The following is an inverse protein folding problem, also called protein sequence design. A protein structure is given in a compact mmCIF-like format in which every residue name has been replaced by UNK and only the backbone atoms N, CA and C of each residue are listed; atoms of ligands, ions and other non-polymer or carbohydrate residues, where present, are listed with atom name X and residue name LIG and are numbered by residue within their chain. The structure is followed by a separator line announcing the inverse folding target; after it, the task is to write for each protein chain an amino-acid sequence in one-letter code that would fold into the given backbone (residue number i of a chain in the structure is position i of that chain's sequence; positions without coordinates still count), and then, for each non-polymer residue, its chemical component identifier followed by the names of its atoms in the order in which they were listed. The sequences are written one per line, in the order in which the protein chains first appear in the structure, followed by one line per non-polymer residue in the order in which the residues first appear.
data_IF_764977202255
#
_entry.id   IF_764977202255
#
_cell.length_a   1.000
_cell.length_b   1.000
_cell.length_c   1.000
_cell.angle_alpha   90.00
_cell.angle_beta   90.00
_cell.angle_gamma   90.00
#
_symmetry.space_group_name_H-M   'P 1'
#
loop_
_entity.id
_entity.type
_entity.pdbx_description
1 polymer ?
#
# COMPACT_ATOMS: atom_id res chain seq x y z
N UNK A 1 -64.79 -54.40 3.33
CA UNK A 1 -63.14 -54.28 4.15
C UNK A 1 -61.73 -54.00 3.27
N UNK A 2 -61.99 -52.38 2.56
CA UNK A 2 -61.07 -52.33 1.32
C UNK A 2 -59.57 -52.09 1.91
N UNK A 3 -59.01 -52.15 2.26
CA UNK A 3 -57.37 -51.68 2.34
C UNK A 3 -56.62 -51.49 1.26
N UNK A 4 -56.50 -49.74 1.32
CA UNK A 4 -55.83 -49.32 0.30
C UNK A 4 -54.57 -49.21 1.05
N UNK A 5 -53.11 -49.51 -0.08
CA UNK A 5 -52.02 -49.86 0.03
C UNK A 5 -51.42 -48.02 -0.25
N UNK A 6 -50.72 -47.17 0.16
CA UNK A 6 -50.53 -46.01 -0.29
C UNK A 6 -48.98 -46.31 -0.39
N UNK A 7 -48.41 -46.27 -1.90
CA UNK A 7 -47.24 -46.35 -2.10
C UNK A 7 -46.66 -44.99 -2.26
N UNK A 8 -45.72 -44.90 -1.72
CA UNK A 8 -44.96 -43.27 -1.25
C UNK A 8 -43.95 -43.62 -2.34
N UNK A 9 -43.59 -42.83 -3.40
CA UNK A 9 -42.34 -42.69 -4.40
C UNK A 9 -41.60 -41.91 -3.97
N UNK A 10 -40.74 -42.36 -2.79
CA UNK A 10 -39.55 -41.42 -3.09
C UNK A 10 -38.47 -40.64 -4.27
N UNK A 11 -38.79 -39.73 -4.88
CA UNK A 11 -37.98 -39.19 -5.76
C UNK A 11 -36.72 -38.99 -5.40
N UNK A 12 -35.96 -39.85 -5.22
CA UNK A 12 -34.17 -38.95 -5.62
C UNK A 12 -34.01 -38.33 -6.21
N UNK A 13 -33.70 -36.83 -6.20
CA UNK A 13 -33.23 -35.83 -6.43
C UNK A 13 -31.88 -36.04 -6.67
N UNK A 14 -31.39 -36.84 -7.75
CA UNK A 14 -29.82 -36.89 -8.75
C UNK A 14 -29.02 -35.11 -8.09
N UNK A 15 -28.45 -34.50 -7.34
CA UNK A 15 -27.87 -33.93 -7.73
C UNK A 15 -26.47 -34.09 -8.82
N UNK A 16 -27.07 -33.56 -9.59
CA UNK A 16 -25.99 -33.29 -11.05
C UNK A 16 -24.69 -32.31 -10.90
N UNK A 17 -23.46 -33.30 -10.42
CA UNK A 17 -22.50 -32.27 -10.47
C UNK A 17 -22.37 -31.79 -11.62
N UNK A 18 -22.37 -30.46 -11.97
CA UNK A 18 -22.39 -29.39 -12.74
C UNK A 18 -20.86 -29.95 -13.05
N UNK A 19 -20.34 -30.19 -14.50
CA UNK A 19 -18.70 -30.06 -14.97
C UNK A 19 -18.71 -28.59 -14.49
N UNK A 20 -17.18 -28.26 -13.97
CA UNK A 20 -16.96 -27.20 -14.12
C UNK A 20 -16.57 -26.47 -15.08
N UNK A 21 -16.85 -25.28 -15.54
CA UNK A 21 -16.49 -24.41 -16.95
C UNK A 21 -15.18 -25.01 -17.35
N UNK A 22 -14.85 -24.14 -18.47
CA UNK A 22 -13.58 -24.12 -19.02
C UNK A 22 -12.37 -23.44 -18.49
N UNK A 23 -11.23 -23.85 -17.83
CA UNK A 23 -9.83 -23.25 -17.34
C UNK A 23 -9.88 -21.98 -17.80
N UNK A 24 -10.16 -20.80 -17.10
CA UNK A 24 -9.34 -19.11 -17.29
C UNK A 24 -8.10 -18.45 -16.90
N UNK A 25 -7.06 -18.67 -17.64
CA UNK A 25 -5.52 -18.39 -17.73
C UNK A 25 -5.24 -16.91 -18.04
N UNK A 26 -5.20 -16.49 -17.06
CA UNK A 26 -4.72 -14.50 -16.97
C UNK A 26 -3.58 -14.57 -16.00
N UNK A 27 -3.36 -13.34 -16.11
CA UNK A 27 -2.81 -12.24 -15.15
C UNK A 27 -2.65 -10.77 -14.95
N UNK A 28 -2.15 -10.77 -13.44
CA UNK A 28 -2.03 -9.72 -13.32
C UNK A 28 -0.82 -8.87 -13.36
N UNK A 29 0.27 -7.65 -14.04
CA UNK A 29 1.18 -6.86 -13.77
C UNK A 29 0.94 -5.70 -12.77
N UNK A 30 1.37 -5.66 -11.51
CA UNK A 30 1.38 -4.09 -10.84
C UNK A 30 2.95 -3.40 -11.28
N UNK A 31 2.84 -2.48 -11.60
CA UNK A 31 3.78 -1.16 -11.77
C UNK A 31 4.08 -0.17 -11.06
N UNK A 32 5.20 0.16 -10.24
CA UNK A 32 4.94 1.69 -9.34
C UNK A 32 5.44 2.71 -10.70
N UNK A 33 5.53 3.82 -10.79
CA UNK A 33 5.81 4.35 -12.00
C UNK A 33 6.54 2.93 -13.41
N UNK A 34 7.56 3.41 -13.65
CA UNK A 34 7.97 2.53 -14.70
C UNK A 34 8.47 0.89 -13.73
N UNK A 35 8.78 0.91 -12.48
CA UNK A 35 9.20 -0.18 -12.27
C UNK A 35 7.79 -1.32 -12.05
N UNK A 36 8.05 -2.50 -12.38
CA UNK A 36 7.04 -3.23 -11.92
C UNK A 36 7.34 -3.47 -10.94
N UNK A 37 6.56 -3.91 -9.94
CA UNK A 37 6.52 -4.56 -8.62
C UNK A 37 6.29 -5.49 -7.96
N UNK A 38 5.02 -6.37 -8.67
CA UNK A 38 4.71 -7.75 -8.87
C UNK A 38 4.22 -8.45 -10.54
N UNK A 39 4.47 -9.49 -10.52
CA UNK A 39 3.55 -10.20 -11.59
C UNK A 39 2.94 -11.39 -11.10
N UNK A 40 1.89 -11.98 -11.53
CA UNK A 40 1.00 -12.65 -11.44
C UNK A 40 0.38 -13.52 -12.15
N UNK A 41 1.08 -15.23 -12.29
CA UNK A 41 0.36 -15.82 -13.18
C UNK A 41 -1.11 -16.64 -12.36
N UNK A 42 -2.56 -16.28 -12.97
CA UNK A 42 -3.80 -17.05 -12.29
C UNK A 42 -4.17 -17.82 -13.23
N UNK A 43 -4.95 -19.06 -12.81
CA UNK A 43 -6.05 -19.98 -13.47
C UNK A 43 -6.89 -20.06 -12.47
N UNK A 44 -8.10 -20.08 -12.92
CA UNK A 44 -9.35 -19.81 -12.51
C UNK A 44 -10.51 -21.35 -13.18
N UNK A 45 -10.68 -22.44 -12.47
CA UNK A 45 -11.55 -23.34 -12.43
C UNK A 45 -12.95 -23.06 -12.08
N UNK A 46 -14.09 -22.92 -12.22
CA UNK A 46 -15.08 -22.69 -11.25
C UNK A 46 -15.06 -21.75 -9.99
N UNK A 47 -15.35 -22.42 -8.74
CA UNK A 47 -14.81 -22.04 -7.51
C UNK A 47 -13.73 -21.80 -6.93
N UNK A 48 -12.52 -22.70 -7.91
CA UNK A 48 -11.03 -22.75 -7.25
C UNK A 48 -10.04 -21.58 -8.50
N UNK A 49 -9.37 -21.00 -7.58
CA UNK A 49 -8.12 -20.05 -7.86
C UNK A 49 -7.10 -20.55 -7.53
N UNK A 50 -6.33 -20.29 -8.80
CA UNK A 50 -4.79 -20.75 -8.68
C UNK A 50 -4.10 -19.67 -8.53
N UNK A 51 -3.32 -19.28 -8.05
CA UNK A 51 -2.09 -18.18 -8.81
C UNK A 51 -0.81 -18.41 -8.35
N UNK A 52 0.51 -18.44 -9.13
CA UNK A 52 1.70 -17.97 -9.01
C UNK A 52 1.95 -16.39 -9.04
N UNK A 53 2.45 -15.73 -7.97
CA UNK A 53 3.55 -14.37 -7.80
C UNK A 53 3.93 -14.83 -7.46
N UNK A 54 5.21 -13.61 -7.99
CA UNK A 54 6.12 -12.95 -7.52
C UNK A 54 5.87 -10.83 -6.73
N UNK A 55 6.43 -10.67 -5.98
CA UNK A 55 6.79 -9.20 -5.91
C UNK A 55 8.00 -8.83 -5.16
N UNK A 56 8.59 -7.79 -4.76
CA UNK A 56 10.11 -6.84 -4.20
C UNK A 56 10.17 -6.33 -3.44
N UNK A 57 8.59 -5.84 -2.88
CA UNK A 57 8.81 -5.28 -1.27
C UNK A 57 7.96 -5.70 -0.17
N UNK A 58 8.75 -5.63 0.85
CA UNK A 58 10.32 -5.00 1.02
C UNK A 58 11.43 -5.98 0.57
N UNK A 59 10.64 -7.06 0.33
CA UNK A 59 11.85 -8.04 -0.03
C UNK A 59 11.09 -9.12 -1.18
N UNK A 60 12.04 -9.96 -2.18
CA UNK A 60 11.69 -10.80 -3.14
C UNK A 60 10.83 -11.90 -2.23
N UNK A 61 9.57 -11.98 -2.32
CA UNK A 61 8.49 -13.44 -2.18
C UNK A 61 8.02 -13.77 -3.46
N UNK A 62 7.61 -15.18 -3.69
CA UNK A 62 7.60 -16.19 -4.74
C UNK A 62 6.53 -17.02 -3.50
N UNK A 63 4.81 -16.64 -4.04
CA UNK A 63 4.02 -17.48 -3.52
C UNK A 63 3.29 -18.28 -4.85
N UNK A 64 3.05 -18.97 -3.89
CA UNK A 64 1.84 -20.44 -4.53
C UNK A 64 0.85 -20.05 -3.78
N UNK A 65 -0.32 -19.98 -4.65
CA UNK A 65 -1.76 -20.26 -3.75
C UNK A 65 -2.61 -21.19 -4.74
N UNK A 66 -3.67 -21.81 -3.42
CA UNK A 66 -5.30 -22.64 -4.20
C UNK A 66 -6.25 -21.55 -3.05
N UNK A 67 -7.38 -21.51 -4.30
CA UNK A 67 -8.22 -20.92 -3.21
C UNK A 67 -9.66 -21.59 -3.66
N UNK A 68 -10.00 -22.26 -2.60
CA UNK A 68 -11.79 -22.43 -2.89
C UNK A 68 -12.73 -21.39 -2.73
N UNK A 69 -13.66 -20.73 -3.21
CA UNK A 69 -14.70 -19.91 -3.00
C UNK A 69 -15.81 -20.48 -2.25
N UNK A 70 -16.57 -20.12 -1.33
CA UNK A 70 -17.53 -20.13 -0.97
C UNK A 70 -18.90 -19.09 -1.88
N UNK A 71 -20.05 -19.70 -1.87
CA UNK A 71 -20.92 -19.67 -2.31
C UNK A 71 -21.37 -17.89 -2.68
N UNK A 72 -21.19 -17.55 -1.65
CA UNK A 72 -21.31 -15.91 -1.52
C UNK A 72 -19.70 -14.89 -2.21
N UNK A 73 -19.06 -15.47 -2.59
CA UNK A 73 -17.91 -15.13 -3.38
C UNK A 73 -16.55 -14.83 -2.49
N UNK A 74 -16.47 -15.38 -1.49
CA UNK A 74 -15.53 -15.04 -0.20
C UNK A 74 -14.95 -16.66 0.02
N UNK A 75 -13.59 -16.40 0.76
CA UNK A 75 -12.62 -17.29 0.79
C UNK A 75 -13.14 -18.60 1.51
N UNK A 76 -13.70 -19.82 1.23
CA UNK A 76 -14.15 -21.00 2.10
C UNK A 76 -12.62 -21.47 2.42
N UNK A 77 -11.57 -21.94 1.87
CA UNK A 77 -10.27 -22.48 1.60
C UNK A 77 -8.87 -22.21 1.35
N UNK A 78 -8.10 -21.50 1.88
CA UNK A 78 -6.63 -21.07 1.31
C UNK A 78 -5.63 -22.01 1.71
N UNK A 79 -4.85 -22.30 0.72
CA UNK A 79 -3.48 -22.96 1.19
C UNK A 79 -2.62 -21.82 0.05
N UNK A 80 -1.74 -21.29 0.88
CA UNK A 80 -0.57 -20.57 0.47
C UNK A 80 0.63 -21.26 1.14
N UNK A 81 1.93 -20.83 -0.37
CA UNK A 81 3.17 -21.58 0.10
C UNK A 81 3.77 -20.08 -0.11
N UNK A 82 4.71 -19.59 0.53
CA UNK A 82 5.79 -18.51 0.30
C UNK A 82 7.14 -18.71 0.49
N UNK A 83 7.77 -18.16 0.11
CA UNK A 83 9.07 -18.05 -0.35
C UNK A 83 9.78 -16.72 -0.01
N UNK A 84 10.73 -16.67 0.53
CA UNK A 84 11.71 -15.83 -0.01
C UNK A 84 13.42 -15.98 -0.05
N UNK A 85 13.53 -16.14 -1.33
CA UNK A 85 14.90 -16.20 -1.41
C UNK A 85 15.89 -16.02 -1.20
N UNK A 86 16.08 -14.31 -0.88
CA UNK A 86 17.03 -13.28 -0.38
C UNK A 86 17.43 -13.40 1.18
N UNK A 87 16.35 -14.15 1.89
CA UNK A 87 16.23 -14.14 3.11
C UNK A 87 16.19 -15.73 3.92
N UNK A 88 16.60 -16.53 3.82
CA UNK A 88 15.77 -17.96 4.13
C UNK A 88 15.96 -18.21 5.51
N UNK A 89 16.47 -17.97 6.40
CA UNK A 89 16.57 -17.79 7.83
C UNK A 89 15.68 -17.40 8.81
N UNK A 90 15.85 -16.29 8.12
CA UNK A 90 14.55 -15.11 8.91
C UNK A 90 13.08 -15.57 8.22
N UNK A 91 13.31 -15.65 7.10
CA UNK A 91 11.67 -15.45 6.17
C UNK A 91 11.93 -17.10 5.38
N UNK A 92 12.21 -18.13 6.35
CA UNK A 92 12.08 -19.26 5.80
C UNK A 92 10.51 -19.96 4.97
N UNK A 93 10.57 -20.70 4.42
CA UNK A 93 9.43 -20.98 3.59
C UNK A 93 8.36 -21.31 4.51
N UNK A 94 7.10 -20.29 4.31
CA UNK A 94 6.03 -20.21 5.03
C UNK A 94 4.88 -21.39 4.59
N UNK A 95 4.26 -22.12 5.24
CA UNK A 95 2.98 -22.77 4.46
C UNK A 95 1.94 -22.16 5.28
N UNK A 96 1.20 -21.63 5.13
CA UNK A 96 -0.33 -21.00 5.63
C UNK A 96 -1.82 -21.87 5.21
N UNK A 97 -2.57 -22.59 5.87
CA UNK A 97 -3.75 -22.57 5.51
C UNK A 97 -5.00 -21.77 6.37
N UNK A 98 -6.28 -21.08 5.13
CA UNK A 98 -7.32 -20.77 6.22
C UNK A 98 -8.63 -21.69 5.15
N UNK A 99 -8.84 -21.62 6.77
CA UNK A 99 -10.19 -22.49 6.72
C UNK A 99 -11.73 -21.20 7.11
N UNK A 100 -12.39 -21.08 6.52
CA UNK A 100 -13.69 -20.50 6.96
C UNK A 100 -14.66 -21.28 6.52
N UNK A 101 -15.60 -21.75 7.91
CA UNK A 101 -16.20 -22.42 8.47
C UNK A 101 -17.50 -21.50 8.93
N UNK A 102 -18.57 -21.69 9.05
CA UNK A 102 -19.71 -21.22 10.03
C UNK A 102 -19.46 -19.74 10.12
N UNK A 103 -19.14 -19.61 11.19
CA UNK A 103 -19.06 -18.14 11.85
C UNK A 103 -17.56 -18.20 12.24
N UNK A 104 -16.16 -18.48 11.30
CA UNK A 104 -15.04 -18.92 12.05
C UNK A 104 -13.98 -18.48 10.76
N UNK A 105 -12.76 -17.99 10.80
CA UNK A 105 -11.96 -18.35 10.34
C UNK A 105 -10.95 -18.98 11.33
N UNK A 106 -10.12 -20.12 10.62
CA UNK A 106 -9.04 -20.30 11.04
C UNK A 106 -8.02 -20.41 10.22
N UNK A 107 -6.92 -20.42 10.93
CA UNK A 107 -5.60 -20.24 10.29
C UNK A 107 -4.57 -20.72 10.78
N UNK A 108 -3.43 -21.80 10.59
CA UNK A 108 -2.71 -22.34 10.79
C UNK A 108 -1.70 -22.03 9.75
N UNK A 109 -0.20 -21.32 10.44
CA UNK A 109 1.35 -21.06 9.56
C UNK A 109 2.20 -21.87 10.32
N UNK A 110 2.69 -23.02 9.54
CA UNK A 110 4.18 -23.92 9.67
C UNK A 110 4.50 -22.63 9.12
N UNK A 111 6.23 -23.02 10.01
CA UNK A 111 7.86 -22.44 9.35
C UNK A 111 8.25 -23.37 10.23
N UNK A 112 9.92 -22.99 9.91
CA UNK A 112 10.73 -23.34 10.39
C UNK A 112 11.15 -23.20 12.20
N UNK A 113 10.21 -22.45 12.94
CA UNK A 113 10.28 -22.11 14.12
C UNK A 113 8.74 -23.04 14.60
N UNK A 114 7.94 -23.96 14.30
CA UNK A 114 6.95 -24.32 14.04
C UNK A 114 5.20 -23.81 13.21
N UNK A 115 4.60 -24.87 14.41
CA UNK A 115 3.25 -24.29 13.77
C UNK A 115 2.35 -23.69 14.79
N UNK A 116 1.74 -22.73 14.11
CA UNK A 116 1.08 -21.91 14.85
C UNK A 116 -0.14 -21.67 14.31
N UNK A 117 -1.57 -21.43 14.86
CA UNK A 117 -3.07 -21.71 14.77
C UNK A 117 -3.29 -20.45 15.50
N UNK A 118 -4.78 -19.63 14.43
CA UNK A 118 -5.60 -18.83 14.98
C UNK A 118 -6.86 -18.81 14.82
N UNK A 119 -8.04 -18.56 15.31
CA UNK A 119 -9.28 -18.66 15.29
C UNK A 119 -9.86 -16.88 15.36
N UNK A 120 -10.57 -16.98 14.41
CA UNK A 120 -11.30 -15.12 14.55
C UNK A 120 -12.75 -15.19 14.45
N UNK A 121 -13.77 -14.73 14.74
CA UNK A 121 -14.87 -14.80 14.93
C UNK A 121 -15.13 -14.01 13.26
N UNK A 122 -15.78 -14.50 12.04
CA UNK A 122 -16.41 -13.73 10.96
C UNK A 122 -17.59 -12.92 11.37
N UNK A 123 -18.50 -13.32 12.38
CA UNK A 123 -19.61 -12.65 12.39
C UNK A 123 -20.76 -12.55 11.44
N UNK A 124 -20.97 -14.00 10.55
CA UNK A 124 -21.48 -13.97 9.57
C UNK A 124 -20.97 -13.14 8.25
N UNK A 125 -20.25 -12.39 7.92
CA UNK A 125 -19.33 -11.57 6.91
C UNK A 125 -19.06 -12.53 5.40
N UNK A 126 -18.66 -11.28 4.43
CA UNK A 126 -17.96 -12.61 3.79
C UNK A 126 -16.71 -12.13 3.61
N UNK A 127 -15.36 -13.20 3.99
CA UNK A 127 -14.19 -13.44 3.80
C UNK A 127 -13.68 -13.54 2.77
N UNK A 128 -12.41 -12.50 2.74
CA UNK A 128 -11.33 -12.15 2.00
C UNK A 128 -9.49 -12.53 2.46
N UNK A 129 -8.68 -12.68 1.85
CA UNK A 129 -7.47 -12.75 2.28
C UNK A 129 -6.90 -11.46 1.67
N UNK A 130 -5.81 -10.99 2.12
CA UNK A 130 -5.36 -9.76 1.74
C UNK A 130 -3.93 -9.91 1.95
N UNK A 131 -2.67 -9.65 1.10
CA UNK A 131 -1.44 -9.95 0.53
C UNK A 131 -1.50 -8.50 -0.44
N UNK A 132 -0.46 -7.37 0.23
CA UNK A 132 -0.86 -6.13 -0.70
C UNK A 132 -0.43 -6.09 -1.93
N UNK A 133 0.13 -7.25 -2.74
CA UNK A 133 0.77 -7.11 -3.72
C UNK A 133 0.19 -8.50 -5.18
N UNK A 134 -0.89 -8.86 -4.33
CA UNK A 134 -1.61 -10.16 -5.24
C UNK A 134 -2.89 -9.70 -5.31
N UNK A 135 -2.78 -9.47 -6.90
CA UNK A 135 -4.15 -8.94 -7.23
C UNK A 135 -5.25 -9.90 -8.17
N UNK A 136 -4.98 -11.15 -7.61
CA UNK A 136 -6.16 -12.37 -7.69
C UNK A 136 -6.88 -12.36 -6.53
N UNK A 137 -5.80 -11.65 -5.08
CA UNK A 137 -6.86 -11.60 -4.17
C UNK A 137 -7.34 -10.13 -3.82
N UNK A 138 -7.47 -8.86 -4.75
CA UNK A 138 -7.84 -7.83 -4.92
C UNK A 138 -9.38 -8.24 -5.70
N UNK A 139 -8.94 -8.82 -6.52
CA UNK A 139 -10.42 -9.68 -7.55
C UNK A 139 -11.24 -10.14 -6.75
N UNK A 140 -10.90 -10.92 -5.72
CA UNK A 140 -12.00 -11.13 -4.69
C UNK A 140 -12.43 -10.09 -4.01
N UNK A 141 -12.55 -9.21 -3.68
CA UNK A 141 -12.97 -8.07 -3.09
C UNK A 141 -13.42 -7.40 -3.86
N UNK A 142 -13.87 -7.39 -4.89
CA UNK A 142 -14.91 -6.77 -6.13
C UNK A 142 -15.41 -7.69 -6.51
N UNK A 143 -15.60 -9.22 -6.78
CA UNK A 143 -16.03 -10.49 -7.43
C UNK A 143 -16.77 -10.84 -6.05
N UNK A 144 -16.65 -10.83 -4.73
CA UNK A 144 -17.76 -10.82 -3.80
C UNK A 144 -18.55 -9.66 -3.48
N UNK A 145 -18.05 -8.86 -3.46
CA UNK A 145 -19.51 -7.85 -2.98
C UNK A 145 -20.15 -7.44 -3.94
N UNK A 146 -19.78 -7.44 -5.73
CA UNK A 146 -20.13 -7.01 -6.94
C UNK A 146 -21.51 -8.58 -7.17
N UNK A 147 -21.35 -9.63 -6.41
CA UNK A 147 -22.01 -10.63 -6.50
C UNK A 147 -23.43 -10.65 -5.97
N UNK A 148 -23.44 -9.67 -4.98
CA UNK A 148 -25.34 -9.37 -4.75
C UNK A 148 -25.61 -8.15 -5.21
N UNK A 149 -24.82 -7.93 -6.95
CA UNK A 149 -25.60 -6.63 -7.57
C UNK A 149 -26.32 -5.31 -6.89
N UNK A 150 -25.26 -4.61 -5.78
CA UNK A 150 -25.28 -3.39 -5.21
C UNK A 150 -25.50 -2.49 -6.51
N UNK A 151 -26.27 -1.58 -5.90
CA UNK A 151 -27.05 -0.54 -6.92
C UNK A 151 -25.47 0.80 -6.90
N UNK A 152 -25.47 1.67 -7.31
CA UNK A 152 -24.60 2.54 -7.92
C UNK A 152 -24.47 3.72 -6.78
N UNK A 153 -23.37 3.46 -5.97
CA UNK A 153 -23.03 4.02 -4.57
C UNK A 153 -23.39 3.49 -3.00
N UNK A 154 -23.68 2.19 -3.54
CA UNK A 154 -24.07 1.46 -2.17
C UNK A 154 -22.72 1.03 -2.00
N UNK A 155 -22.46 0.68 -0.92
CA UNK A 155 -21.32 0.15 -0.11
C UNK A 155 -21.11 -0.85 0.77
N UNK A 156 -20.53 -2.51 0.05
CA UNK A 156 -20.34 -3.53 0.89
C UNK A 156 -19.38 -3.56 1.49
N UNK A 157 -19.68 -4.20 2.71
CA UNK A 157 -18.72 -4.38 4.07
C UNK A 157 -18.17 -5.76 3.79
N UNK A 158 -16.83 -6.17 3.76
CA UNK A 158 -15.91 -7.20 4.12
C UNK A 158 -15.02 -7.41 5.20
N UNK A 159 -14.85 -8.79 5.47
CA UNK A 159 -14.43 -9.03 6.72
C UNK A 159 -12.79 -9.80 5.66
N UNK A 160 -11.67 -8.74 6.20
CA UNK A 160 -9.84 -9.65 5.72
C UNK A 160 -9.48 -9.79 6.63
N UNK A 161 -8.70 -11.20 6.35
CA UNK A 161 -7.38 -11.84 7.13
C UNK A 161 -6.19 -11.47 6.62
N UNK A 162 -4.98 -10.98 7.23
CA UNK A 162 -4.18 -10.87 6.81
C UNK A 162 -2.88 -12.12 6.27
N UNK A 163 -1.88 -12.32 5.27
CA UNK A 163 -1.25 -13.44 5.41
C UNK A 163 0.12 -13.01 5.48
N UNK A 164 0.67 -12.18 5.39
CA UNK A 164 2.40 -11.86 5.52
C UNK A 164 2.46 -11.09 7.07
N UNK A 165 1.96 -11.26 8.06
CA UNK A 165 2.04 -10.26 9.01
C UNK A 165 1.81 -10.86 10.34
N UNK A 166 1.78 -10.28 11.86
CA UNK A 166 1.52 -11.16 12.90
C UNK A 166 0.43 -11.25 12.94
N UNK A 167 -0.20 -12.35 12.82
CA UNK A 167 -1.60 -12.43 12.94
C UNK A 167 -1.91 -12.28 15.10
N UNK A 168 -1.64 -12.18 15.47
CA UNK A 168 -1.39 -12.51 16.64
C UNK A 168 -1.70 -10.40 17.00
N UNK A 169 -1.66 -9.23 16.56
CA UNK A 169 -1.74 -8.03 16.52
C UNK A 169 -2.88 -7.91 15.66
N UNK A 170 -3.45 -8.56 14.62
CA UNK A 170 -4.78 -7.74 14.07
C UNK A 170 -5.58 -9.05 13.77
N UNK A 171 -6.65 -8.93 14.55
CA UNK A 171 -7.72 -10.02 14.29
C UNK A 171 -8.49 -9.46 12.81
N UNK A 172 -9.30 -10.17 12.06
CA UNK A 172 -10.09 -9.99 10.76
C UNK A 172 -9.80 -8.37 10.55
N UNK A 173 -9.71 -7.63 10.03
CA UNK A 173 -9.65 -6.53 9.38
C UNK A 173 -10.81 -6.07 8.81
N UNK A 174 -10.96 -5.15 8.16
CA UNK A 174 -12.52 -4.27 7.36
C UNK A 174 -11.46 -4.17 6.47
N UNK A 175 -12.55 -4.50 5.19
CA UNK A 175 -12.77 -3.63 4.02
C UNK A 175 -14.12 -3.30 3.62
N UNK A 176 -14.17 -2.12 2.47
CA UNK A 176 -15.38 -1.86 1.55
C UNK A 176 -14.98 -1.47 0.52
N UNK A 177 -16.18 -2.26 -0.39
CA UNK A 177 -16.50 -2.43 -2.14
C UNK A 177 -17.31 -1.36 -1.78
N UNK A 178 -17.32 -0.34 -2.21
CA UNK A 178 -18.25 0.78 -3.49
C UNK A 178 -18.41 0.95 -4.78
N UNK A 179 -19.78 0.21 -5.12
CA UNK A 179 -19.99 0.14 -6.50
C UNK A 179 -20.56 1.89 -6.98
N UNK A 180 -19.56 2.17 -8.05
CA UNK A 180 -19.78 3.68 -8.39
C UNK A 180 -20.46 3.34 -10.40
N UNK A 181 -20.93 4.06 -10.85
CA UNK A 181 -21.33 4.11 -11.79
C UNK A 181 -20.37 3.25 -13.00
N UNK A 182 -20.92 2.77 -13.97
CA UNK A 182 -20.59 1.83 -15.17
C UNK A 182 -19.73 0.46 -14.45
N UNK A 183 -18.89 0.44 -15.14
CA UNK A 183 -17.66 -0.88 -14.27
C UNK A 183 -17.04 -0.06 -13.36
N UNK A 184 -16.70 0.67 -13.09
CA UNK A 184 -16.15 1.08 -11.73
C UNK A 184 -16.58 0.93 -10.40
N UNK A 185 -15.53 0.43 -9.73
CA UNK A 185 -15.94 0.38 -7.98
C UNK A 185 -14.52 1.65 -7.56
N UNK A 186 -14.79 1.12 -6.27
CA UNK A 186 -14.05 1.76 -5.26
C UNK A 186 -13.40 0.90 -4.00
N UNK A 187 -12.24 0.85 -3.93
CA UNK A 187 -11.95 0.05 -2.29
C UNK A 187 -10.80 0.43 -1.54
N UNK A 188 -11.89 0.61 -0.22
CA UNK A 188 -11.16 0.67 1.14
C UNK A 188 -10.85 -0.34 1.90
N UNK A 189 -9.29 -0.05 2.55
CA UNK A 189 -8.90 -1.04 3.63
C UNK A 189 -8.38 -1.01 4.58
N UNK A 190 -8.51 -1.66 6.23
CA UNK A 190 -7.77 -0.67 7.14
C UNK A 190 -6.35 -1.16 7.20
N UNK A 191 -5.71 -1.53 6.09
CA UNK A 191 -4.45 -1.44 5.88
C UNK A 191 -3.51 -0.59 5.21
N UNK A 192 -4.27 0.29 4.14
CA UNK A 192 -3.27 1.01 3.44
C UNK A 192 -4.80 2.58 3.50
N UNK A 193 -3.63 3.66 3.72
CA UNK A 193 -4.79 4.87 4.19
C UNK A 193 -5.31 5.18 2.71
N UNK A 194 -6.15 5.73 2.21
CA UNK A 194 -7.10 6.31 1.07
C UNK A 194 -8.05 5.25 0.32
N UNK A 195 -8.28 5.45 -0.86
CA UNK A 195 -9.49 4.89 -1.84
C UNK A 195 -8.05 4.27 -3.21
N UNK A 196 -8.70 3.03 -3.25
CA UNK A 196 -8.63 2.50 -4.50
C UNK A 196 -9.29 2.43 -5.78
N UNK A 197 -9.14 2.72 -6.94
CA UNK A 197 -10.26 2.72 -8.07
C UNK A 197 -9.68 1.55 -8.61
N UNK A 198 -10.77 0.62 -9.26
CA UNK A 198 -10.98 -0.49 -9.98
C UNK A 198 -11.97 -0.30 -11.21
N UNK A 199 -11.28 -0.78 -12.59
CA UNK A 199 -12.44 -1.17 -13.80
C UNK A 199 -12.41 -2.68 -13.44
N UNK A 200 -13.48 -3.28 -13.45
CA UNK A 200 -14.23 -4.64 -13.11
C UNK A 200 -15.51 -4.38 -14.35
N UNK A 201 -15.53 -6.19 -14.82
CA UNK A 201 -16.51 -6.57 -15.65
C UNK A 201 -17.69 -6.82 -15.23
N UNK A 202 -18.64 -7.42 -15.29
CA UNK A 202 -20.19 -7.35 -14.83
C UNK A 202 -19.92 -8.52 -14.24
N UNK A 203 -19.12 -9.50 -14.10
CA UNK A 203 -18.53 -10.48 -12.71
C UNK A 203 -17.88 -10.28 -12.01
N UNK A 204 -17.44 -8.94 -11.96
CA UNK A 204 -16.85 -8.60 -10.29
C UNK A 204 -15.28 -8.74 -11.15
N UNK A 205 -14.45 -8.93 -12.45
CA UNK A 205 -13.48 -9.59 -12.68
C UNK A 205 -12.54 -8.38 -12.61
N UNK A 206 -11.24 -8.55 -11.92
CA UNK A 206 -10.73 -7.73 -11.99
C UNK A 206 -10.28 -6.79 -13.43
N UNK A 207 -10.42 -5.97 -14.00
CA UNK A 207 -9.87 -5.22 -15.08
C UNK A 207 -8.34 -4.53 -15.47
N UNK A 208 -8.32 -3.47 -14.03
CA UNK A 208 -7.89 -2.51 -13.56
C UNK A 208 -7.26 -2.54 -12.25
N UNK A 209 -6.75 -1.72 -11.82
CA UNK A 209 -6.74 -1.16 -10.15
C UNK A 209 -5.85 0.17 -10.23
N UNK A 210 -6.44 1.26 -9.66
CA UNK A 210 -5.26 1.97 -9.67
C UNK A 210 -5.26 2.81 -8.07
N UNK A 211 -3.75 2.47 -7.17
CA UNK A 211 -3.84 2.83 -6.56
C UNK A 211 -3.18 4.42 -6.14
N UNK A 212 -3.87 5.28 -6.69
CA UNK A 212 -3.57 6.51 -7.09
C UNK A 212 -4.04 7.59 -6.06
N UNK A 213 -5.14 6.91 -5.70
CA UNK A 213 -6.04 7.84 -4.57
C UNK A 213 -5.68 7.42 -2.65
N UNK A 214 -4.23 6.53 -3.18
CA UNK A 214 -3.62 5.40 -1.86
C UNK A 214 -2.30 5.75 -1.04
N UNK A 215 -2.05 5.51 -0.10
CA UNK A 215 -0.48 5.67 0.22
C UNK A 215 0.76 4.39 -0.55
N UNK A 216 -0.18 3.64 -1.34
CA UNK A 216 0.66 2.68 -1.81
C UNK A 216 -0.03 3.04 -3.94
N UNK A 217 1.07 3.69 -4.30
CA UNK A 217 -0.03 4.38 -5.77
C UNK A 217 0.53 3.40 -6.73
N UNK A 218 0.25 2.07 -7.00
CA UNK A 218 0.55 1.31 -8.13
C UNK A 218 -0.75 0.95 -9.11
N UNK A 219 -0.04 1.09 -9.99
CA UNK A 219 -1.11 0.99 -11.29
C UNK A 219 -1.17 -0.81 -11.48
N UNK A 220 -2.10 -1.17 -11.75
CA UNK A 220 -2.33 -2.85 -12.55
C UNK A 220 -3.21 -2.53 -13.45
N UNK A 221 -2.74 -4.23 -14.16
CA UNK A 221 -3.18 -4.50 -15.09
C UNK A 221 -3.54 -5.81 -15.65
N UNK A 222 -4.78 -6.05 -15.50
CA UNK A 222 -5.32 -7.44 -16.14
C UNK A 222 -4.33 -7.59 -17.55
N UNK A 223 -3.72 -9.52 -17.03
CA UNK A 223 -3.00 -9.96 -18.32
C UNK A 223 -4.22 -10.76 -19.31
N UNK A 224 -4.64 -10.41 -20.55
CA UNK A 224 -5.10 -11.68 -21.14
C UNK A 224 -4.33 -13.16 -21.17
N UNK A 225 -3.04 -13.15 -21.47
CA UNK A 225 -2.00 -14.08 -21.62
C UNK A 225 -1.74 -14.39 -20.13
N UNK A 226 -1.64 -15.54 -19.22
CA UNK A 226 -0.98 -15.95 -17.93
C UNK A 226 0.60 -15.48 -18.72
N UNK A 227 1.29 -14.65 -17.86
CA UNK A 227 2.87 -14.47 -17.74
C UNK A 227 3.51 -15.72 -17.38
N UNK A 228 4.70 -15.70 -17.65
CA UNK A 228 5.67 -16.39 -16.41
C UNK A 228 6.76 -15.99 -15.57
N UNK A 229 6.45 -15.94 -14.37
CA UNK A 229 7.13 -15.47 -13.31
C UNK A 229 8.20 -15.74 -13.28
N UNK A 230 8.98 -16.56 -13.21
CA UNK A 230 10.47 -16.96 -12.80
C UNK A 230 11.38 -16.51 -13.19
N UNK A 231 11.40 -15.81 -14.68
CA UNK A 231 12.77 -14.67 -14.97
C UNK A 231 12.15 -13.52 -14.24
N UNK A 232 10.77 -13.00 -13.98
CA UNK A 232 11.24 -12.04 -13.25
C UNK A 232 11.33 -12.09 -11.53
N UNK A 233 11.07 -13.19 -10.77
CA UNK A 233 11.57 -13.31 -10.23
C UNK A 233 13.34 -13.84 -9.83
N UNK A 234 13.82 -13.79 -10.40
CA UNK A 234 15.46 -14.11 -10.84
C UNK A 234 15.89 -12.87 -10.73
N UNK A 235 15.27 -11.73 -12.00
CA UNK A 235 15.36 -10.43 -12.00
C UNK A 235 15.42 -9.99 -10.42
N UNK A 236 14.32 -9.88 -9.76
CA UNK A 236 14.22 -9.26 -8.74
C UNK A 236 15.57 -9.42 -7.76
N UNK A 237 15.45 -11.27 -7.36
CA UNK A 237 16.65 -11.72 -6.37
C UNK A 237 17.77 -11.67 -7.35
N UNK A 238 18.31 -10.85 -8.09
CA UNK A 238 19.34 -10.77 -8.57
C UNK A 238 19.43 -9.27 -8.17
N UNK A 239 18.42 -7.82 -8.51
CA UNK A 239 18.51 -6.46 -7.62
C UNK A 239 18.82 -6.72 -6.48
N UNK A 240 17.85 -7.49 -5.68
CA UNK A 240 18.11 -7.41 -4.03
C UNK A 240 19.61 -7.78 -3.96
N UNK A 241 20.25 -8.78 -4.74
CA UNK A 241 21.33 -9.16 -3.92
C UNK A 241 22.31 -7.70 -4.16
N UNK A 242 22.26 -7.54 -5.78
CA UNK A 242 23.24 -6.44 -6.19
C UNK A 242 23.41 -5.54 -5.42
N UNK A 243 22.03 -4.77 -4.63
CA UNK A 243 21.97 -3.74 -3.26
C UNK A 243 22.40 -4.03 -2.43
N UNK A 244 22.69 -5.38 -1.78
CA UNK A 244 23.04 -5.47 -0.47
C UNK A 244 22.00 -6.00 0.29
N UNK A 245 20.71 -6.62 0.24
CA UNK A 245 19.47 -6.88 0.76
C UNK A 245 18.37 -6.10 0.54
N UNK A 246 17.63 -5.76 1.56
CA UNK A 246 16.43 -5.42 1.31
C UNK A 246 16.19 -4.10 1.07
N UNK A 247 16.24 -3.38 0.25
CA UNK A 247 15.36 -1.87 0.43
C UNK A 247 13.91 -1.80 0.39
N UNK A 248 14.17 -0.85 1.13
CA UNK A 248 12.46 0.30 1.39
C UNK A 248 12.26 0.85 -0.01
N UNK A 249 10.92 0.87 -0.37
CA UNK A 249 10.28 1.76 -1.48
C UNK A 249 11.34 2.81 -1.57
N UNK A 250 11.11 3.43 0.01
CA UNK A 250 11.23 4.26 -0.26
C UNK A 250 12.70 4.81 1.54
N UNK A 251 13.73 4.96 0.99
CA UNK A 251 14.81 5.11 2.15
C UNK A 251 14.54 6.29 2.99
N UNK A 252 14.79 5.99 4.43
CA UNK A 252 14.85 6.95 5.21
C UNK A 252 16.46 7.34 5.53
N UNK A 253 16.47 8.59 5.40
CA UNK A 253 17.50 9.32 5.87
C UNK A 253 17.76 10.65 6.15
N UNK A 254 19.13 10.88 7.05
CA UNK A 254 19.00 12.60 7.66
C UNK A 254 20.20 13.38 7.19
N UNK A 255 19.40 14.10 6.63
CA UNK A 255 20.20 15.54 6.00
C UNK A 255 21.11 16.68 7.61
N UNK A 256 22.30 16.69 7.67
CA UNK A 256 22.94 17.51 8.51
C UNK A 256 23.34 18.74 8.30
N UNK A 257 23.05 19.81 8.71
CA UNK A 257 23.84 20.76 8.71
C UNK A 257 24.28 21.67 9.65
N UNK A 258 24.95 22.80 9.69
CA UNK A 258 25.77 23.58 10.73
C UNK A 258 25.27 25.06 10.44
N UNK A 259 24.87 26.30 10.77
CA UNK A 259 25.08 27.38 10.22
C UNK A 259 25.14 28.42 11.33
N UNK A 260 26.41 28.84 11.70
CA UNK A 260 26.95 29.85 12.30
C UNK A 260 27.17 28.71 14.04
N UNK A 261 26.32 29.05 15.01
CA UNK A 261 26.15 28.25 16.66
C UNK A 261 25.03 27.09 16.26
N UNK A 262 24.29 27.45 15.37
CA UNK A 262 22.82 26.31 15.21
C UNK A 262 23.44 25.02 14.13
N UNK A 263 22.81 24.14 15.07
CA UNK A 263 23.15 22.78 14.28
C UNK A 263 21.65 22.43 14.28
N UNK A 264 21.13 21.61 12.53
CA UNK A 264 20.28 20.90 12.12
C UNK A 264 20.24 19.64 11.68
N UNK A 265 19.06 19.04 11.80
CA UNK A 265 18.77 17.65 11.48
C UNK A 265 17.51 17.50 10.89
N UNK A 266 17.31 17.02 9.25
CA UNK A 266 16.21 16.68 8.63
C UNK A 266 16.13 15.37 8.20
N UNK A 267 15.44 14.40 9.05
CA UNK A 267 15.07 13.28 9.14
C UNK A 267 13.90 12.74 7.90
N UNK A 268 13.92 12.69 6.89
CA UNK A 268 12.75 12.06 6.13
C UNK A 268 12.79 11.18 5.02
N UNK A 269 11.95 10.18 4.83
CA UNK A 269 11.67 9.47 3.64
C UNK A 269 12.33 9.97 2.34
N UNK A 270 12.77 9.04 1.47
CA UNK A 270 13.19 9.20 -0.11
C UNK A 270 12.63 8.81 -0.81
N UNK A 271 11.09 9.52 -1.62
CA UNK A 271 10.82 8.50 -2.41
C UNK A 271 11.45 8.52 -3.95
N UNK A 272 11.41 7.93 -4.84
CA UNK A 272 11.95 7.72 -6.00
C UNK A 272 10.93 8.30 -7.04
N UNK A 273 11.22 9.01 -8.44
CA UNK A 273 10.37 9.60 -9.54
C UNK A 273 9.62 8.33 -10.18
N UNK A 274 10.86 7.21 -10.88
CA UNK A 274 10.23 6.29 -11.19
C UNK A 274 9.60 6.87 -12.39
N UNK A 275 9.94 7.93 -12.88
CA UNK A 275 9.31 8.71 -14.48
C UNK A 275 7.93 8.74 -14.18
N UNK A 276 7.44 8.98 -12.82
CA UNK A 276 5.97 9.55 -12.74
C UNK A 276 5.78 10.86 -12.55
N UNK A 277 4.76 11.79 -13.23
CA UNK A 277 4.60 12.93 -12.70
C UNK A 277 4.66 13.47 -11.41
N UNK A 278 5.29 14.21 -11.32
CA UNK A 278 5.08 14.48 -9.59
C UNK A 278 4.50 15.11 -9.14
N UNK A 279 4.09 16.11 -9.70
CA UNK A 279 3.10 17.46 -9.28
C UNK A 279 1.80 17.43 -10.22
N UNK A 280 0.88 16.99 -9.17
CA UNK A 280 -0.87 16.75 -9.89
C UNK A 280 -1.41 15.35 -9.81
N UNK A 281 -0.06 14.68 -9.64
CA UNK A 281 -0.50 13.06 -9.63
C UNK A 281 -0.23 12.37 -8.81
N UNK A 282 1.54 12.27 -8.32
CA UNK A 282 1.89 11.42 -7.03
C UNK A 282 1.77 12.26 -5.97
N UNK A 283 1.54 13.90 -5.89
CA UNK A 283 1.78 14.90 -4.90
C UNK A 283 0.39 15.77 -5.89
N UNK A 284 -0.95 15.61 -5.07
CA UNK A 284 -1.55 16.43 -5.70
C UNK A 284 -1.79 17.82 -5.68
N UNK A 285 -2.06 18.62 -6.41
CA UNK A 285 -2.33 20.21 -6.43
C UNK A 285 -3.65 20.56 -5.66
N UNK A 286 -3.27 21.24 -3.87
CA UNK A 286 -4.44 21.29 -3.50
C UNK A 286 -4.05 20.61 -2.04
N UNK A 287 -3.33 19.49 -1.92
CA UNK A 287 -3.24 18.72 -1.05
C UNK A 287 -2.05 18.91 -0.20
N UNK A 288 -2.03 18.82 1.25
CA UNK A 288 -0.61 18.70 1.97
C UNK A 288 -0.12 17.00 2.07
N UNK A 289 1.30 17.60 1.40
CA UNK A 289 2.13 16.81 1.47
C UNK A 289 3.16 16.43 2.32
N UNK A 290 3.77 15.32 3.32
CA UNK A 290 4.64 14.90 4.30
C UNK A 290 5.79 15.42 4.43
N UNK A 291 6.01 16.02 2.93
CA UNK A 291 7.61 16.29 2.13
C UNK A 291 8.24 15.50 2.63
N UNK A 292 7.82 13.86 1.86
CA UNK A 292 8.80 13.17 1.82
C UNK A 292 7.82 11.77 1.66
N UNK A 293 8.16 10.31 2.19
CA UNK A 293 7.79 9.61 2.13
C UNK A 293 7.56 8.70 3.50
N UNK A 294 6.70 7.71 3.96
CA UNK A 294 6.04 7.29 5.07
C UNK A 294 5.98 7.96 6.52
N UNK A 295 6.92 7.93 6.92
CA UNK A 295 6.88 8.63 8.36
C UNK A 295 6.91 10.52 8.03
N UNK A 296 6.01 11.36 8.50
CA UNK A 296 6.44 13.12 8.12
C UNK A 296 7.89 13.37 8.69
N UNK A 297 8.02 14.17 7.66
CA UNK A 297 9.91 14.40 7.82
C UNK A 297 9.80 15.56 8.67
N UNK A 298 10.89 15.24 9.49
CA UNK A 298 10.78 15.85 10.92
C UNK A 298 12.37 16.88 10.96
N UNK A 299 12.19 18.02 11.08
CA UNK A 299 13.18 18.80 11.30
C UNK A 299 13.54 19.47 12.62
N UNK A 300 14.52 19.42 12.95
CA UNK A 300 15.13 20.07 14.35
C UNK A 300 16.03 20.82 14.06
N UNK A 301 16.02 21.83 15.28
CA UNK A 301 17.25 23.17 15.09
C UNK A 301 17.34 22.92 16.78
N UNK A 302 19.20 23.61 16.89
CA UNK A 302 19.25 23.65 18.25
C UNK A 302 19.13 24.93 18.70
N UNK A 303 19.16 26.17 17.70
CA UNK A 303 18.88 27.31 18.27
C UNK A 303 17.76 28.09 17.00
N UNK A 304 17.24 28.96 18.00
CA UNK A 304 16.11 29.83 17.29
C UNK A 304 15.92 30.42 16.20
N UNK A 305 15.29 29.68 14.74
CA UNK A 305 15.45 30.17 13.67
C UNK A 305 14.13 31.29 12.87
N UNK A 306 14.55 31.85 12.16
CA UNK A 306 13.47 31.88 10.97
C UNK A 306 13.34 30.59 9.61
N UNK A 307 12.15 29.94 9.06
CA UNK A 307 12.51 29.65 7.88
C UNK A 307 11.42 30.00 7.14
N UNK A 308 12.28 30.48 6.28
CA UNK A 308 11.39 31.55 5.12
C UNK A 308 10.00 32.34 5.89
N UNK A 309 10.58 32.84 6.74
CA UNK A 309 9.90 33.82 7.36
C UNK A 309 8.93 33.09 8.90
N UNK A 310 8.89 32.16 8.81
CA UNK A 310 8.65 31.62 10.44
C UNK A 310 9.50 31.77 11.12
N UNK A 311 8.79 32.06 12.65
CA UNK A 311 9.55 32.10 13.41
C UNK A 311 9.82 30.34 14.76
N UNK A 312 10.51 30.08 14.39
CA UNK A 312 10.83 28.52 15.27
C UNK A 312 11.74 28.73 15.80
N UNK A 313 11.30 28.76 17.63
CA UNK A 313 12.47 28.35 18.77
C UNK A 313 13.03 26.84 18.65
N UNK A 314 14.24 26.72 19.08
CA UNK A 314 15.02 25.46 19.11
C UNK A 314 13.71 24.32 19.23
N UNK A 315 14.29 23.10 18.60
CA UNK A 315 13.12 22.35 19.13
C UNK A 315 13.18 20.94 17.79
N UNK A 316 12.38 20.77 17.77
CA UNK A 316 11.68 19.58 16.45
C UNK A 316 10.61 19.63 16.69
N UNK A 317 10.16 19.68 14.98
CA UNK A 317 8.93 19.86 14.06
C UNK A 317 8.75 18.74 13.14
N UNK A 318 7.34 19.18 12.57
CA UNK A 318 7.56 18.59 11.04
C UNK A 318 7.31 19.52 9.75
N UNK A 319 7.79 19.11 8.60
CA UNK A 319 7.76 19.72 7.61
C UNK A 319 6.58 19.07 7.13
N UNK A 320 5.49 20.04 6.30
CA UNK A 320 4.84 19.56 5.02
C UNK A 320 5.15 20.62 3.87
N UNK A 321 4.26 20.39 2.62
CA UNK A 321 4.36 21.05 1.71
C UNK A 321 2.91 21.05 1.04
N UNK A 322 2.14 22.41 0.51
CA UNK A 322 1.28 22.86 -0.06
C UNK A 322 1.40 23.03 -1.40
N UNK A 323 1.52 21.94 -2.22
CA UNK A 323 1.79 22.40 -3.59
C UNK A 323 0.69 23.15 -4.42
N UNK A 324 0.35 24.28 -5.23
CA UNK A 324 -0.49 24.91 -6.07
C UNK A 324 -0.19 24.98 -7.59
N UNK A 325 -0.86 25.09 -8.76
CA UNK A 325 -0.39 25.33 -9.94
C UNK A 325 0.41 26.66 -9.68
N UNK A 326 -0.12 28.04 -8.88
CA UNK A 326 0.22 29.64 -8.55
C UNK A 326 1.82 29.26 -8.05
N UNK A 327 2.45 27.76 -7.38
CA UNK A 327 3.70 27.89 -6.02
C UNK A 327 3.23 27.03 -5.02
N UNK A 328 4.28 26.99 -4.33
CA UNK A 328 4.18 25.66 -3.00
C UNK A 328 4.28 27.13 -2.22
N UNK A 329 3.35 26.18 -0.88
CA UNK A 329 3.93 26.61 0.43
C UNK A 329 4.20 25.67 1.36
N UNK A 330 5.81 26.02 2.64
CA UNK A 330 5.68 25.44 3.31
C UNK A 330 5.18 25.20 4.51
N UNK A 331 4.76 24.25 5.22
CA UNK A 331 4.28 24.30 6.26
C UNK A 331 4.91 23.79 7.41
N UNK A 332 4.98 24.77 8.86
CA UNK A 332 6.39 24.08 10.31
C UNK A 332 4.67 23.51 11.02
N UNK A 333 4.64 22.40 11.67
CA UNK A 333 3.69 21.60 12.25
C UNK A 333 4.91 21.69 13.50
N UNK A 334 4.17 21.84 14.82
CA UNK A 334 4.54 21.57 16.10
C UNK A 334 4.17 20.33 16.39
N UNK A 335 3.87 19.12 16.22
CA UNK A 335 3.63 17.67 16.38
C UNK A 335 5.07 17.43 15.17
N UNK A 336 5.41 16.29 16.44
CA UNK A 336 6.83 15.44 15.66
C UNK A 336 6.48 13.59 15.55
N UNK A 337 7.06 13.11 15.20
CA UNK A 337 6.95 11.40 15.48
C UNK A 337 5.97 11.13 14.67
N UNK A 338 4.88 11.57 14.17
CA UNK A 338 3.76 11.06 13.15
C UNK A 338 4.16 10.43 12.41
N UNK A 339 2.77 9.30 11.32
CA UNK A 339 2.74 8.80 10.35
C UNK A 339 2.90 9.92 9.32
N UNK A 340 2.69 10.00 7.85
CA UNK A 340 2.18 11.04 7.07
C UNK A 340 1.12 11.35 6.43
N UNK A 341 0.69 10.58 7.38
CA UNK A 341 -0.97 10.62 7.01
C UNK A 341 -1.78 11.57 7.89
N UNK A 342 -1.11 11.13 8.98
CA UNK A 342 -1.31 12.05 10.36
C UNK A 342 -1.64 13.36 10.33
N UNK A 343 -1.25 14.13 9.25
CA UNK A 343 -1.45 15.83 9.46
C UNK A 343 -3.10 16.16 10.53
N UNK A 344 -2.42 17.27 11.67
CA UNK A 344 -3.21 17.75 11.83
C UNK A 344 -3.18 19.73 12.08
N UNK A 345 -3.78 20.63 11.40
CA UNK A 345 -3.77 21.65 10.66
C UNK A 345 -4.06 22.66 12.25
N UNK A 346 -4.56 22.32 13.61
CA UNK A 346 -4.78 22.94 14.49
C UNK A 346 -2.93 23.34 15.15
N UNK A 347 -1.74 22.21 14.97
CA UNK A 347 -0.76 22.32 15.35
C UNK A 347 0.77 22.87 14.52
N UNK A 348 -0.30 23.52 13.31
CA UNK A 348 0.45 24.40 12.60
C UNK A 348 1.34 25.47 13.66
N UNK A 349 3.03 25.62 13.19
CA UNK A 349 3.01 26.92 13.98
C UNK A 349 3.44 27.84 12.64
N UNK A 350 3.38 27.79 11.80
CA UNK A 350 2.98 29.19 10.65
C UNK A 350 3.18 28.68 9.01
N UNK A 351 2.76 28.67 8.26
CA UNK A 351 2.80 28.69 6.61
C UNK A 351 3.62 29.85 6.37
N UNK A 352 4.37 29.58 5.08
CA UNK A 352 4.89 30.59 3.88
C UNK A 352 4.78 30.19 2.55
N UNK A 353 4.85 31.15 2.06
CA UNK A 353 5.27 30.49 0.88
C UNK A 353 6.96 30.49 -0.08
N UNK A 354 7.30 29.55 -0.75
CA UNK A 354 8.74 28.89 -0.86
C UNK A 354 9.32 29.01 -2.36
N UNK A 355 10.05 29.60 -2.83
CA UNK A 355 10.67 29.73 -3.97
C UNK A 355 10.55 28.05 -4.54
N UNK A 356 10.12 28.29 -5.59
CA UNK A 356 9.83 27.08 -6.85
C UNK A 356 10.82 27.31 -7.81
N UNK A 357 11.54 25.91 -8.55
CA UNK A 357 12.18 26.40 -9.92
C UNK A 357 12.84 25.24 -10.21
N UNK A 358 12.82 25.12 -11.32
CA UNK A 358 13.48 23.32 -12.34
C UNK A 358 14.78 23.66 -12.19
N UNK A 359 15.28 22.25 -11.23
CA UNK A 359 16.38 21.54 -10.91
C UNK A 359 17.01 21.49 -12.28
N UNK A 360 18.39 22.23 -12.41
CA UNK A 360 19.03 21.91 -13.46
C UNK A 360 19.43 20.61 -14.52
N UNK A 361 19.32 19.48 -12.90
CA UNK A 361 19.23 18.18 -13.56
C UNK A 361 18.11 17.54 -12.64
N UNK A 362 17.29 16.70 -13.39
CA UNK A 362 16.10 15.62 -12.30
C UNK A 362 17.27 14.83 -11.84
N UNK A 363 16.51 14.66 -10.41
CA UNK A 363 16.71 14.68 -9.39
C UNK A 363 15.87 12.65 -8.95
N UNK A 364 16.33 12.00 -9.31
CA UNK A 364 15.55 10.72 -8.73
C UNK A 364 14.85 10.15 -7.73
N UNK A 365 15.79 10.02 -6.73
CA UNK A 365 15.59 10.23 -5.61
C UNK A 365 15.13 11.91 -4.69
N UNK A 366 14.09 11.83 -3.90
CA UNK A 366 13.66 13.00 -3.12
C UNK A 366 15.09 13.42 -2.08
N UNK A 367 15.61 14.32 -2.63
CA UNK A 367 16.56 14.60 -1.66
C UNK A 367 16.15 16.26 -0.81
N UNK A 368 16.70 16.29 0.54
CA UNK A 368 16.73 17.76 1.50
C UNK A 368 18.21 17.53 1.49
N UNK A 369 18.66 19.19 1.63
CA UNK A 369 19.80 19.78 1.96
C UNK A 369 19.50 21.34 2.35
N UNK A 370 20.22 21.25 3.54
CA UNK A 370 20.81 22.74 4.16
C UNK A 370 21.81 23.20 3.68
N UNK A 371 21.89 24.44 2.84
CA UNK A 371 23.37 24.92 2.20
C UNK A 371 23.57 25.99 3.38
N UNK A 372 24.78 25.70 4.23
CA UNK A 372 25.33 27.22 4.58
C UNK A 372 25.45 28.37 3.58
N UNK A 373 25.02 29.72 3.23
CA UNK A 373 25.27 30.48 2.75
C UNK A 373 26.33 31.83 3.45
N UNK A 374 25.67 32.03 4.55
CA UNK A 374 26.52 32.77 5.68
C UNK A 374 26.98 32.44 6.85
N UNK A 375 27.63 32.79 7.50
CA UNK A 375 27.72 32.41 9.41
C UNK A 375 26.26 32.61 10.41
N UNK A 376 25.06 32.94 9.64
CA UNK A 376 23.99 33.46 10.50
C UNK A 376 22.82 32.84 9.19
N UNK A 377 23.04 32.30 8.00
CA UNK A 377 21.99 31.99 6.79
C UNK A 377 22.53 31.19 6.38
N UNK A 378 20.89 30.55 5.61
CA UNK A 378 21.31 28.98 4.91
C UNK A 378 19.95 29.43 3.91
N UNK A 379 20.41 28.12 3.14
CA UNK A 379 19.08 27.65 2.56
C UNK A 379 18.59 26.18 2.79
N UNK A 380 17.13 26.00 3.10
CA UNK A 380 16.74 24.33 2.84
C UNK A 380 16.32 23.99 1.34
N UNK A 381 17.08 23.47 0.79
CA UNK A 381 16.18 22.61 -0.30
C UNK A 381 15.89 21.81 -0.21
N UNK A 382 14.73 21.61 -1.15
CA UNK A 382 14.50 20.08 -1.70
C UNK A 382 14.35 19.54 -2.87
N UNK A 383 14.81 18.86 -3.69
CA UNK A 383 15.04 18.88 -5.04
C UNK A 383 13.78 16.29 -5.44
N UNK A 384 13.07 16.69 -5.98
CA UNK A 384 12.52 15.48 -6.86
C UNK A 384 12.19 15.97 -8.27
N UNK A 385 12.80 14.66 -9.05
CA UNK A 385 12.40 14.94 -10.55
C UNK A 385 13.26 16.31 -10.90
N UNK A 386 12.19 16.92 -11.95
CA UNK A 386 12.32 18.52 -12.20
C UNK A 386 12.61 19.67 -11.41
N UNK A 387 11.50 19.17 -9.91
CA UNK A 387 11.23 20.41 -9.31
C UNK A 387 12.42 20.45 -8.74
N UNK A 388 12.52 21.74 -7.97
CA UNK A 388 13.27 22.17 -6.43
C UNK A 388 12.98 23.27 -5.65
N UNK A 389 12.86 23.33 -4.95
CA UNK A 389 12.15 24.33 -3.97
C UNK A 389 12.82 24.58 -2.94
N UNK A 390 13.00 25.86 -2.40
CA UNK A 390 13.89 26.72 -1.72
C UNK A 390 13.41 27.21 -0.07
N UNK A 391 13.76 27.31 0.67
CA UNK A 391 13.69 28.02 1.84
C UNK A 391 14.44 28.95 3.01
N UNK A 392 14.55 29.92 2.44
CA UNK A 392 15.70 31.00 3.60
C UNK A 392 15.67 30.43 4.99
N UNK A 393 16.67 30.46 5.44
CA UNK A 393 16.72 29.93 6.90
C UNK A 393 17.89 30.79 7.62
N UNK A 394 17.48 31.82 8.51
CA UNK A 394 18.29 32.92 9.47
C UNK A 394 18.51 32.31 10.94
N UNK A 395 18.99 32.22 11.36
CA UNK A 395 19.86 31.66 12.39
C UNK A 395 19.41 33.09 13.46
N UNK A 396 19.04 32.91 14.52
CA UNK A 396 18.55 34.26 15.34
C UNK A 396 19.46 34.41 16.31
N UNK A 397 19.77 35.44 16.90
CA UNK A 397 20.86 35.48 18.29
C UNK A 397 20.08 34.81 19.29
N UNK A 398 20.86 33.89 20.31
CA UNK A 398 20.04 33.23 21.66
C UNK A 398 19.61 34.70 22.55
N UNK A 399 18.57 34.73 22.76
CA UNK A 399 17.70 35.48 23.48
C UNK A 399 18.82 35.65 24.90
N UNK A 400 19.07 37.26 24.93
CA UNK A 400 20.45 37.64 26.15
C UNK A 400 19.28 37.10 27.49
N UNK A 401 19.57 36.56 27.95
CA UNK A 401 18.63 36.15 29.33
C UNK A 401 18.45 37.47 29.91
N UNK A 402 17.30 37.98 30.69
CA UNK A 402 17.50 39.04 31.50
C UNK A 402 17.49 38.23 32.95
#
# INVERSE_FOLDING_TARGET
MMRRVLTVLASLALAACAKPGPAEHYGFVARLGNDTVSLENVTRTGNTVTSDEVDRFPRVHERHSEITLAPNGGIRHLVMDITTPSDPDTWSPRHIVADVSGDSVIMTKRDSTGSKRWAFATRGATVVAHVPQMYSLYELYFASALKHAPAPGDTVPLRQFYIDREFDRFPLGHATVRRRNGDTAQVWHDWLSGIGEATVDTAGRLLHYSGAGTTYKVEVERLSQPPNVQPVAARFAALEAKNGGVKQLSVRDTARATIGSATFAVDYGRPLARGRKLLGDVIPYGDVWRTGANAATQFTTSAPITLAGINMPAGTYTLWTLPQPSGTQIIVNKQFGQWGTEYNPSRDLGRANIASDTAHTPVEEFTISILPTSAQRGTLAMEWGPFRWTAPIVVLPAARGR
#
